data_IF_124697397035
#
_entry.id   IF_124697397035
#
_cell.length_a   1.000
_cell.length_b   1.000
_cell.length_c   1.000
_cell.angle_alpha   90.00
_cell.angle_beta   90.00
_cell.angle_gamma   90.00
#
_symmetry.space_group_name_H-M   'P 1'
#
loop_
_entity.id
_entity.type
_entity.pdbx_description
1 polymer ?
#
# COMPACT_ATOMS: atom_id res chain seq x y z
N UNK A 1 -2.02 43.76 3.83
CA UNK A 1 -3.30 42.49 3.59
C UNK A 1 -2.56 41.92 2.20
N UNK A 2 -2.51 42.59 1.33
CA UNK A 2 -1.83 41.59 -0.17
C UNK A 2 -0.53 40.34 0.56
N UNK A 3 0.08 41.06 1.25
CA UNK A 3 1.34 40.35 1.44
C UNK A 3 0.89 39.35 1.92
N UNK A 4 -0.07 38.76 2.98
CA UNK A 4 -0.58 37.71 4.30
C UNK A 4 -1.29 36.94 2.99
N UNK A 5 -1.77 37.71 2.23
CA UNK A 5 -2.86 36.65 1.01
C UNK A 5 -1.95 35.87 -0.11
N UNK A 6 -0.59 36.61 -0.46
CA UNK A 6 0.64 35.86 -1.03
C UNK A 6 1.05 34.96 -0.23
N UNK A 7 1.41 35.09 1.18
CA UNK A 7 2.24 33.89 1.26
C UNK A 7 0.73 32.74 1.82
N UNK A 8 -0.36 32.93 1.92
CA UNK A 8 -1.05 32.00 2.03
C UNK A 8 -1.71 30.89 0.69
N UNK A 9 -1.35 32.09 -0.05
CA UNK A 9 -0.99 31.14 -1.67
C UNK A 9 -0.35 30.86 -1.85
N UNK A 10 1.08 30.74 -1.46
CA UNK A 10 2.22 29.84 -1.83
C UNK A 10 2.12 29.02 -0.69
N UNK A 11 1.56 28.84 0.35
CA UNK A 11 1.67 27.76 1.11
C UNK A 11 0.70 26.62 0.71
N UNK A 12 -0.48 26.91 -0.12
CA UNK A 12 -1.24 26.05 -0.55
C UNK A 12 -0.76 25.80 -1.58
N UNK A 13 -0.44 26.28 -2.24
CA UNK A 13 1.03 25.67 -3.73
C UNK A 13 1.96 25.14 -3.45
N UNK A 14 2.53 24.95 -2.28
CA UNK A 14 3.80 24.72 -1.18
C UNK A 14 2.77 22.57 -1.26
N UNK A 15 1.59 23.11 -0.57
CA UNK A 15 1.12 21.90 -0.27
C UNK A 15 0.25 20.76 -1.43
N UNK A 16 0.16 21.81 -2.67
CA UNK A 16 -0.52 20.75 -3.73
C UNK A 16 0.41 19.90 -4.11
N UNK A 17 1.37 19.77 -3.70
CA UNK A 17 2.40 18.52 -4.26
C UNK A 17 1.99 17.18 -3.53
N UNK A 18 2.12 17.52 -2.14
CA UNK A 18 2.31 16.26 -1.12
C UNK A 18 0.39 16.02 -1.12
N UNK A 19 -0.34 16.62 -1.19
CA UNK A 19 -1.82 16.24 -1.24
C UNK A 19 -2.08 15.46 -2.71
N UNK A 20 -1.21 15.55 -3.72
CA UNK A 20 -1.64 14.98 -4.90
C UNK A 20 -0.84 13.25 -4.42
N UNK A 21 0.71 13.61 -3.71
CA UNK A 21 1.02 11.79 -3.30
C UNK A 21 -0.07 11.46 -2.81
N UNK A 22 -0.27 11.80 -1.69
CA UNK A 22 -1.61 11.46 -1.12
C UNK A 22 -2.51 10.69 -1.57
N UNK A 23 -3.12 11.20 -2.45
CA UNK A 23 -4.46 10.55 -3.52
C UNK A 23 -3.98 9.90 -3.91
N UNK A 24 -2.73 9.43 -4.93
CA UNK A 24 -1.68 8.34 -5.48
C UNK A 24 -1.93 7.29 -4.74
N UNK A 25 -1.09 7.38 -3.39
CA UNK A 25 -1.21 6.60 -2.27
C UNK A 25 -2.28 5.83 -1.90
N UNK A 26 -2.98 6.59 -1.07
CA UNK A 26 -4.22 6.09 -1.31
C UNK A 26 -5.09 5.36 -2.21
N UNK A 27 -5.51 5.48 -3.25
CA UNK A 27 -5.52 4.47 -4.35
C UNK A 27 -4.97 3.46 -4.53
N UNK A 28 -3.63 3.32 -4.47
CA UNK A 28 -2.92 2.40 -4.18
C UNK A 28 -3.35 1.86 -3.19
N UNK A 29 -3.21 2.12 -2.21
CA UNK A 29 -3.81 1.25 -0.48
C UNK A 29 -5.02 0.84 -1.15
N UNK A 30 -6.18 1.15 -1.38
CA UNK A 30 -7.53 0.76 -1.70
C UNK A 30 -7.02 -0.36 -2.92
N UNK A 31 -6.52 -0.25 -3.60
CA UNK A 31 -6.19 -1.93 -4.85
C UNK A 31 -5.38 -2.53 -3.94
N UNK A 32 -5.18 -2.18 -2.88
CA UNK A 32 -4.11 -3.23 -2.41
C UNK A 32 -5.18 -3.88 -0.90
N UNK A 33 -5.89 -3.04 -0.59
CA UNK A 33 -7.00 -3.88 0.49
C UNK A 33 -7.82 -4.59 -0.38
N UNK A 34 -8.76 -4.40 -1.43
CA UNK A 34 -9.48 -5.24 -2.05
C UNK A 34 -8.97 -6.33 -2.28
N UNK A 35 -7.93 -6.49 -3.07
CA UNK A 35 -7.48 -7.76 -2.92
C UNK A 35 -6.65 -8.72 -1.99
N UNK A 36 -6.62 -7.92 -0.94
CA UNK A 36 -5.94 -8.58 0.59
C UNK A 36 -7.15 -9.29 0.75
N UNK A 37 -8.77 -8.57 0.91
CA UNK A 37 -9.78 -9.12 0.87
C UNK A 37 -10.00 -10.36 0.29
N UNK A 38 -10.22 -10.40 -0.51
CA UNK A 38 -10.16 -11.58 -1.37
C UNK A 38 -9.28 -12.65 -1.24
N UNK A 39 -8.05 -12.65 -0.99
CA UNK A 39 -7.18 -13.83 -0.57
C UNK A 39 -7.45 -14.13 0.74
N UNK A 40 -7.98 -13.34 1.84
CA UNK A 40 -8.60 -13.55 3.27
C UNK A 40 -9.53 -14.54 2.89
N UNK A 41 -10.60 -14.00 2.33
CA UNK A 41 -12.17 -14.58 2.02
C UNK A 41 -11.60 -16.23 1.52
N UNK A 42 -11.08 -15.96 0.14
CA UNK A 42 -10.43 -17.96 0.07
C UNK A 42 -9.82 -18.53 1.06
N UNK A 43 -9.48 -17.70 1.62
CA UNK A 43 -8.32 -18.55 3.20
C UNK A 43 -9.75 -19.70 3.21
N UNK A 44 -10.69 -18.36 3.86
CA UNK A 44 -11.76 -18.98 5.07
C UNK A 44 -12.40 -19.86 4.40
N UNK A 45 -12.94 -19.61 2.72
CA UNK A 45 -13.48 -20.74 2.15
C UNK A 45 -12.77 -21.91 1.97
N UNK A 46 -11.62 -21.95 2.12
CA UNK A 46 -10.54 -23.87 1.74
C UNK A 46 -10.91 -23.90 3.77
N UNK A 47 -10.99 -23.21 4.80
CA UNK A 47 -10.62 -23.31 6.15
C UNK A 47 -12.23 -24.16 6.28
N UNK A 48 -13.34 -23.76 6.26
CA UNK A 48 -15.11 -24.22 6.05
C UNK A 48 -15.17 -25.55 5.65
N UNK A 49 -13.88 -26.36 4.86
CA UNK A 49 -13.97 -27.40 3.89
C UNK A 49 -13.52 -28.38 5.25
N UNK A 50 -14.14 -29.34 5.54
CA UNK A 50 -14.28 -30.38 6.77
C UNK A 50 -12.47 -31.22 6.03
N UNK A 51 -11.80 -31.31 4.77
CA UNK A 51 -10.84 -31.83 4.75
C UNK A 51 -9.25 -30.96 4.24
N UNK A 52 -9.17 -30.63 5.77
CA UNK A 52 -8.16 -29.81 5.70
C UNK A 52 -6.94 -30.24 5.83
N UNK A 53 -6.17 -29.75 4.26
CA UNK A 53 -4.66 -29.75 4.27
C UNK A 53 -4.14 -28.87 5.17
N UNK A 54 -3.43 -29.23 6.28
CA UNK A 54 -2.74 -28.03 7.01
C UNK A 54 -1.39 -27.35 6.61
N UNK A 55 -1.24 -27.84 5.33
CA UNK A 55 0.42 -27.26 4.67
C UNK A 55 -0.27 -26.41 3.88
N UNK A 56 -1.39 -26.89 2.83
CA UNK A 56 -1.85 -25.60 2.27
C UNK A 56 -2.33 -24.15 2.92
N UNK A 57 -2.72 -24.54 4.36
CA UNK A 57 -3.38 -23.31 4.66
C UNK A 57 -2.14 -22.68 5.82
N UNK A 58 -1.14 -23.47 6.08
CA UNK A 58 0.08 -22.78 6.57
C UNK A 58 0.95 -21.82 5.02
N UNK A 59 0.96 -22.04 4.04
CA UNK A 59 1.07 -21.21 2.97
C UNK A 59 0.59 -20.16 2.60
N UNK A 60 -0.71 -20.63 2.96
CA UNK A 60 -1.93 -19.06 2.81
C UNK A 60 -1.94 -18.25 3.77
N UNK A 61 -1.48 -19.06 5.11
CA UNK A 61 -1.41 -17.90 5.94
C UNK A 61 0.21 -16.76 6.45
N UNK A 62 1.03 -17.54 5.59
CA UNK A 62 1.95 -16.54 5.33
C UNK A 62 2.21 -16.01 4.50
N UNK A 63 1.07 -15.81 3.57
CA UNK A 63 1.43 -15.03 2.50
C UNK A 63 0.42 -14.27 2.96
N UNK A 64 -0.46 -14.46 3.88
CA UNK A 64 -1.73 -13.01 4.49
C UNK A 64 -0.81 -12.22 5.57
N UNK A 65 0.57 -12.40 5.89
CA UNK A 65 1.40 -11.62 6.80
C UNK A 65 2.09 -11.41 5.79
N UNK A 66 3.10 -11.58 4.50
CA UNK A 66 3.54 -10.36 3.90
C UNK A 66 2.84 -9.88 3.67
N UNK A 67 1.16 -9.30 2.89
CA UNK A 67 0.64 -8.67 2.69
C UNK A 67 0.09 -7.61 3.62
N UNK A 68 -0.15 -8.43 4.57
CA UNK A 68 -0.48 -6.97 5.64
C UNK A 68 0.63 -6.19 6.02
N UNK A 69 2.32 -6.84 6.08
CA UNK A 69 3.64 -6.05 6.39
C UNK A 69 3.17 -4.84 4.91
N UNK A 70 2.85 -5.22 3.54
CA UNK A 70 3.10 -4.27 2.76
C UNK A 70 1.65 -3.00 2.92
N UNK A 71 0.93 -3.76 3.52
CA UNK A 71 -0.23 -2.37 4.11
C UNK A 71 0.65 -1.38 4.86
N UNK A 72 0.75 -2.36 6.21
CA UNK A 72 1.63 -1.44 7.42
C UNK A 72 2.17 -0.49 6.55
N UNK A 73 2.98 -0.93 5.56
CA UNK A 73 4.58 0.11 5.00
C UNK A 73 3.93 1.29 4.61
N UNK A 74 2.45 0.85 3.29
CA UNK A 74 2.08 2.01 2.87
C UNK A 74 1.27 2.87 3.49
N UNK A 75 0.92 2.29 4.68
CA UNK A 75 0.30 3.23 5.91
C UNK A 75 0.87 4.22 6.43
N UNK A 76 2.27 3.47 6.88
CA UNK A 76 3.14 4.45 6.97
C UNK A 76 4.11 5.47 6.35
N UNK A 77 3.64 5.24 4.52
CA UNK A 77 3.92 6.55 4.03
C UNK A 77 3.24 7.30 3.95
N UNK A 78 1.54 7.02 3.43
CA UNK A 78 0.49 7.85 4.02
C UNK A 78 0.68 8.96 5.44
N UNK A 79 0.49 8.21 6.16
CA UNK A 79 0.97 9.20 7.86
C UNK A 79 2.47 9.98 7.84
N UNK A 80 2.84 9.86 6.87
CA UNK A 80 4.23 10.36 6.74
C UNK A 80 4.12 11.77 5.59
N UNK A 81 3.62 11.64 4.75
CA UNK A 81 3.19 12.34 3.84
C UNK A 81 1.73 13.20 4.66
N UNK A 82 1.02 12.72 5.33
CA UNK A 82 0.10 13.72 6.25
C UNK A 82 0.80 14.67 7.31
N UNK A 83 2.12 14.50 7.92
CA UNK A 83 2.40 15.00 8.67
C UNK A 83 3.59 15.64 8.32
N UNK A 84 3.77 15.49 6.86
CA UNK A 84 4.41 16.42 6.03
C UNK A 84 3.09 17.96 5.68
N UNK A 85 2.11 17.20 5.36
CA UNK A 85 1.35 18.89 5.26
C UNK A 85 1.16 19.54 6.64
N UNK A 86 0.95 18.70 7.59
CA UNK A 86 0.88 19.61 9.12
C UNK A 86 1.54 20.65 9.43
N UNK A 87 3.22 19.91 8.99
CA UNK A 87 4.20 20.87 9.41
C UNK A 87 4.02 22.16 8.24
N UNK A 88 4.11 21.70 6.82
CA UNK A 88 3.94 23.27 6.10
C UNK A 88 2.89 24.18 6.46
N UNK A 89 1.67 23.66 7.00
CA UNK A 89 0.87 24.32 7.12
C UNK A 89 1.05 24.80 8.83
N UNK A 90 1.29 24.67 10.02
CA UNK A 90 1.59 24.67 10.83
C UNK A 90 2.85 26.41 11.13
N UNK A 91 3.68 25.56 9.80
CA UNK A 91 4.88 26.40 9.16
C UNK A 91 3.93 28.25 9.52
N UNK A 92 3.01 27.84 8.95
CA UNK A 92 2.12 29.15 8.46
C UNK A 92 1.72 30.00 9.31
N UNK A 93 1.09 29.28 10.27
CA UNK A 93 0.19 29.60 11.63
C UNK A 93 1.64 30.54 12.87
N UNK A 94 2.44 29.33 13.05
CA UNK A 94 3.47 29.88 13.74
C UNK A 94 4.94 30.81 13.26
N UNK A 95 4.46 31.20 11.74
CA UNK A 95 5.66 31.81 11.47
C UNK A 95 7.22 30.95 11.61
N UNK A 96 7.08 29.97 11.80
CA UNK A 96 8.33 29.20 11.76
C UNK A 96 8.76 28.05 10.51
N UNK A 97 9.95 29.11 9.89
CA UNK A 97 10.76 29.22 8.47
C UNK A 97 11.61 27.73 9.14
N UNK A 98 11.06 26.68 8.66
CA UNK A 98 11.63 25.41 8.41
C UNK A 98 12.35 24.58 7.10
N UNK A 99 13.56 25.55 6.65
CA UNK A 99 13.71 25.13 5.10
C UNK A 99 14.33 23.67 4.80
N UNK A 100 14.52 23.23 5.83
CA UNK A 100 15.41 21.70 5.84
C UNK A 100 14.05 20.62 6.06
N UNK A 101 13.06 21.16 6.87
CA UNK A 101 12.73 19.67 7.56
C UNK A 101 11.08 19.24 6.73
N UNK A 102 10.80 20.60 6.00
CA UNK A 102 9.83 19.91 4.85
C UNK A 102 10.22 19.04 4.12
N UNK A 103 11.14 19.51 3.09
CA UNK A 103 12.14 18.49 1.82
C UNK A 103 12.29 16.95 2.46
N UNK A 104 12.68 17.22 3.99
CA UNK A 104 13.65 15.85 4.30
C UNK A 104 12.19 14.75 4.69
N UNK A 105 11.29 15.26 5.39
CA UNK A 105 10.02 14.73 5.05
C UNK A 105 9.44 14.10 4.14
N UNK A 106 9.39 15.39 3.32
CA UNK A 106 8.80 14.24 1.73
C UNK A 106 9.43 13.77 1.39
N UNK A 107 10.75 13.96 1.32
CA UNK A 107 11.84 13.07 0.45
C UNK A 107 11.63 11.65 1.28
N UNK A 108 11.58 11.61 2.82
CA UNK A 108 11.44 10.36 3.39
C UNK A 108 9.89 9.44 3.09
N UNK A 109 8.98 10.43 3.18
CA UNK A 109 8.31 10.21 2.76
C UNK A 109 7.47 9.21 1.31
N UNK A 110 8.27 9.77 0.78
CA UNK A 110 8.47 9.56 -0.98
C UNK A 110 9.17 8.36 -1.00
N UNK A 111 10.12 8.51 -0.73
CA UNK A 111 11.15 6.59 -0.15
C UNK A 111 10.05 5.43 0.10
N UNK A 112 10.06 5.79 1.54
CA UNK A 112 9.07 4.90 2.10
C UNK A 112 7.45 4.55 0.99
N UNK A 113 7.01 5.41 0.35
CA UNK A 113 6.41 5.36 -1.10
C UNK A 113 6.78 4.35 -1.85
N UNK A 114 7.85 4.15 -2.21
CA UNK A 114 8.71 3.84 -3.39
C UNK A 114 9.12 2.30 -2.64
N UNK A 115 9.28 2.10 -1.35
CA UNK A 115 9.73 0.85 -0.89
C UNK A 115 8.51 -0.13 -0.69
N UNK A 116 7.42 0.83 0.19
CA UNK A 116 5.88 -0.22 -0.03
C UNK A 116 5.34 -0.57 -1.32
N UNK A 117 5.76 0.41 -2.66
CA UNK A 117 5.57 -0.05 -3.71
C UNK A 117 5.78 -1.17 -4.41
N UNK A 118 7.46 -1.62 -4.24
CA UNK A 118 8.66 -2.33 -4.56
C UNK A 118 7.82 -3.60 -3.85
N UNK A 119 7.69 -3.45 -2.85
CA UNK A 119 7.17 -4.85 -1.91
C UNK A 119 6.16 -5.00 -2.61
N UNK A 120 5.21 -4.45 -2.83
CA UNK A 120 3.61 -4.75 -3.25
C UNK A 120 4.04 -5.41 -4.83
N UNK A 121 4.67 -4.75 -5.73
CA UNK A 121 5.45 -5.22 -7.02
C UNK A 121 5.77 -6.73 -6.77
N UNK A 122 6.59 -6.99 -5.91
CA UNK A 122 7.22 -8.37 -5.31
C UNK A 122 6.12 -9.39 -5.00
N UNK A 123 5.62 -8.87 -4.41
CA UNK A 123 4.29 -9.86 -3.69
C UNK A 123 3.29 -10.18 -4.85
N UNK A 124 2.87 -9.12 -5.49
CA UNK A 124 2.21 -9.98 -6.96
C UNK A 124 2.72 -10.67 -7.68
N UNK A 125 4.36 -10.20 -8.01
CA UNK A 125 4.66 -10.94 -9.08
C UNK A 125 4.89 -12.14 -8.31
N UNK A 126 5.24 -12.43 -6.87
CA UNK A 126 5.25 -14.17 -6.95
C UNK A 126 3.60 -14.67 -6.62
N UNK A 127 2.61 -13.97 -6.30
CA UNK A 127 1.26 -14.48 -6.54
C UNK A 127 0.32 -15.04 -7.63
N UNK A 128 0.94 -13.83 -8.61
CA UNK A 128 0.84 -14.46 -10.00
C UNK A 128 1.54 -15.50 -10.22
N UNK A 129 2.93 -16.18 -10.16
CA UNK A 129 3.09 -17.56 -10.62
C UNK A 129 3.25 -18.25 -10.03
N UNK A 130 2.08 -18.34 -8.68
CA UNK A 130 1.68 -19.59 -7.87
C UNK A 130 0.10 -19.91 -8.29
N UNK A 131 -0.37 -18.98 -9.19
CA UNK A 131 -1.62 -18.80 -9.64
C UNK A 131 -1.40 -19.68 -10.76
N UNK A 132 -0.20 -19.39 -11.62
CA UNK A 132 -0.18 -19.88 -13.03
C UNK A 132 0.07 -21.84 -12.43
N UNK A 133 0.55 -22.03 -11.52
CA UNK A 133 1.48 -22.81 -11.10
C UNK A 133 0.06 -24.16 -10.74
N UNK A 134 -0.64 -23.49 -10.07
CA UNK A 134 -2.13 -24.02 -9.89
C UNK A 134 -3.12 -24.24 -10.51
N UNK A 135 -3.11 -23.72 -12.10
CA UNK A 135 -3.95 -23.61 -13.19
C UNK A 135 -3.45 -24.53 -14.40
N UNK A 136 -1.76 -24.81 -14.05
CA UNK A 136 -1.65 -25.83 -15.16
C UNK A 136 -1.72 -26.98 -14.08
N UNK A 137 -1.84 -27.37 -12.48
CA UNK A 137 -2.26 -28.28 -12.05
C UNK A 137 -3.64 -29.21 -11.58
N UNK A 138 -4.49 -27.82 -12.05
CA UNK A 138 -5.70 -28.26 -12.10
C UNK A 138 -6.57 -28.55 -14.12
N UNK A 139 -5.77 -28.17 -14.66
CA UNK A 139 -5.76 -28.36 -16.40
C UNK A 139 -5.16 -29.95 -16.27
N UNK A 140 -4.24 -30.11 -15.34
CA UNK A 140 -3.69 -31.99 -15.32
C UNK A 140 -4.70 -32.64 -14.94
N UNK A 141 -5.44 -32.18 -13.94
CA UNK A 141 -6.17 -33.14 -12.88
C UNK A 141 -7.60 -33.36 -13.87
N UNK A 142 -7.79 -32.49 -15.04
CA UNK A 142 -9.30 -32.35 -15.95
C UNK A 142 -8.85 -33.58 -17.03
N UNK A 143 -7.57 -33.68 -17.43
CA UNK A 143 -7.40 -34.70 -17.96
C UNK A 143 -7.18 -36.13 -17.46
N UNK A 144 -6.95 -36.47 -16.24
CA UNK A 144 -6.51 -37.93 -15.93
C UNK A 144 -8.53 -38.07 -15.37
N UNK A 145 -9.09 -37.54 -15.44
CA UNK A 145 -10.66 -38.13 -14.92
C UNK A 145 -11.43 -38.15 -16.03
N UNK A 146 -11.09 -37.72 -17.18
CA UNK A 146 -11.52 -38.02 -18.65
C UNK A 146 -11.06 -39.36 -19.37
N UNK A 147 -10.48 -39.85 -19.22
CA UNK A 147 -9.55 -40.94 -19.37
C UNK A 147 -10.24 -42.86 -18.86
#
# INVERSE_FOLDING_TARGET
>A
MFQSVLDVAHAMQNAVAPVFLIMGAGTLLASMSVRFGRVIDRARAIMDNEALDWDELRVLHRRAKLLQRTILLNSASIFCVALTIFVIFGSLVFDLYLPVVVPTLFSLSVLLLIAALALFIKDFAISLRVLESQLHACRQRQHTKVS
#
